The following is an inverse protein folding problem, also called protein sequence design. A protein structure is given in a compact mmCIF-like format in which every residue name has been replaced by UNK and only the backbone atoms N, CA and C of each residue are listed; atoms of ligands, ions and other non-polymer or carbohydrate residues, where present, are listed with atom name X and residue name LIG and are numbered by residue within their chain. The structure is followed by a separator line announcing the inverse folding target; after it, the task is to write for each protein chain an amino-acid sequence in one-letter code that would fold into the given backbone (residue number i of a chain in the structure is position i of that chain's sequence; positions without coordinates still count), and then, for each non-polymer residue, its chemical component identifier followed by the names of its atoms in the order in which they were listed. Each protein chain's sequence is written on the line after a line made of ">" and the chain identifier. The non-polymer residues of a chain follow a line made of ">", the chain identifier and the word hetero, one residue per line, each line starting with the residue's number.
data_IF_782520317633
#
_entry.id   IF_782520317633
#
_cell.length_a   1.000
_cell.length_b   1.000
_cell.length_c   1.000
_cell.angle_alpha   90.00
_cell.angle_beta   90.00
_cell.angle_gamma   90.00
#
_symmetry.space_group_name_H-M   'P 1'
#
loop_
_entity.id
_entity.type
_entity.pdbx_description
1 polymer ?
#
# COMPACT_ATOMS: atom_id res chain seq x y z
N UNK A 1 -19.57 43.25 -39.07
CA UNK A 1 -20.78 43.25 -38.02
C UNK A 1 -20.41 43.21 -36.78
N UNK A 2 -20.53 43.62 -35.69
CA UNK A 2 -20.35 43.52 -34.63
C UNK A 2 -21.44 42.61 -33.95
N UNK A 3 -21.04 41.62 -33.27
CA UNK A 3 -22.34 41.14 -32.13
C UNK A 3 -21.97 41.23 -31.03
N UNK A 4 -22.54 42.03 -30.16
CA UNK A 4 -22.14 42.42 -29.24
C UNK A 4 -23.15 41.48 -28.11
N UNK A 5 -22.57 40.31 -27.46
CA UNK A 5 -23.02 39.23 -26.49
C UNK A 5 -23.20 40.08 -25.04
N UNK A 6 -24.02 40.31 -24.68
CA UNK A 6 -24.44 40.80 -22.97
C UNK A 6 -24.14 39.58 -22.70
N UNK A 7 -22.95 39.48 -21.58
CA UNK A 7 -22.60 38.37 -20.79
C UNK A 7 -23.23 39.11 -19.23
N UNK A 8 -24.01 38.82 -18.41
CA UNK A 8 -25.27 38.88 -17.53
C UNK A 8 -24.00 39.16 -16.38
N UNK A 9 -24.73 40.58 -15.84
CA UNK A 9 -23.48 40.42 -14.27
C UNK A 9 -24.54 40.49 -13.77
N UNK A 10 -24.12 40.61 -12.37
CA UNK A 10 -24.96 40.59 -11.05
C UNK A 10 -25.36 38.75 -10.54
N UNK A 11 -24.72 38.78 -9.29
CA UNK A 11 -25.02 38.78 -7.69
C UNK A 11 -24.06 38.17 -7.22
N UNK A 12 -22.60 38.73 -6.49
CA UNK A 12 -22.33 38.70 -5.12
C UNK A 12 -22.85 38.66 -3.99
N UNK A 13 -23.07 36.83 -3.19
CA UNK A 13 -24.04 36.99 -2.49
C UNK A 13 -23.92 36.22 -1.47
N UNK A 14 -23.06 36.68 0.02
CA UNK A 14 -22.74 35.51 1.22
C UNK A 14 -21.74 34.18 1.25
N UNK A 15 -20.83 34.39 1.81
CA UNK A 15 -19.83 33.47 2.57
C UNK A 15 -20.55 33.63 4.14
N UNK A 16 -21.59 32.59 4.14
CA UNK A 16 -21.53 32.48 5.89
C UNK A 16 -20.54 31.56 6.40
N UNK A 17 -19.68 32.41 7.08
CA UNK A 17 -18.37 31.14 8.17
C UNK A 17 -19.47 30.99 9.48
N UNK A 18 -19.85 29.83 9.21
CA UNK A 18 -20.73 28.86 10.27
C UNK A 18 -19.07 28.12 11.11
N UNK A 19 -18.87 29.28 11.98
CA UNK A 19 -17.66 28.56 13.14
C UNK A 19 -18.64 27.76 14.36
N UNK A 20 -18.57 26.69 14.04
CA UNK A 20 -19.48 25.79 15.06
C UNK A 20 -18.13 25.25 16.39
N UNK A 21 -18.47 26.66 17.41
CA UNK A 21 -17.46 25.52 18.78
C UNK A 21 -18.20 24.55 19.07
N UNK A 22 -17.31 23.24 18.76
CA UNK A 22 -17.92 22.01 19.16
C UNK A 22 -17.10 21.81 20.72
N UNK A 23 -17.66 21.46 21.36
CA UNK A 23 -16.80 21.65 22.88
C UNK A 23 -16.26 20.07 23.06
N UNK A 24 -15.37 20.14 23.82
CA UNK A 24 -14.46 19.07 24.29
C UNK A 24 -15.15 17.55 24.16
N UNK A 25 -14.80 16.98 23.51
CA UNK A 25 -14.80 15.24 23.77
C UNK A 25 -13.60 14.52 23.73
N UNK A 26 -13.35 14.16 24.95
CA UNK A 26 -12.20 13.63 25.14
C UNK A 26 -11.18 12.90 24.24
N UNK A 27 -9.44 13.36 24.37
CA UNK A 27 -8.62 12.77 23.92
C UNK A 27 -8.82 11.36 24.34
N UNK A 28 -9.37 10.37 23.85
CA UNK A 28 -8.72 9.06 23.90
C UNK A 28 -7.91 8.92 22.91
N UNK A 29 -6.82 8.98 23.17
CA UNK A 29 -5.44 8.60 22.37
C UNK A 29 -5.73 7.18 21.93
N UNK A 30 -6.12 6.59 20.55
CA UNK A 30 -5.80 5.33 19.99
C UNK A 30 -5.11 5.28 20.58
N UNK A 31 -5.13 4.33 21.52
CA UNK A 31 -3.71 2.82 22.10
C UNK A 31 -3.78 2.24 20.21
N UNK A 32 -2.44 2.73 19.77
CA UNK A 32 -2.22 1.67 18.37
C UNK A 32 -2.56 0.47 19.09
N UNK A 33 -3.66 -0.89 18.80
CA UNK A 33 -3.49 -2.06 19.07
C UNK A 33 -2.66 -2.72 19.12
N UNK A 34 -1.89 -2.54 20.66
CA UNK A 34 -0.39 -2.96 20.76
C UNK A 34 -0.50 -4.63 19.97
N UNK A 35 0.18 -4.49 19.08
CA UNK A 35 1.21 -5.22 18.35
C UNK A 35 1.90 -6.21 18.95
N UNK A 36 1.18 -7.34 19.60
CA UNK A 36 1.86 -8.46 20.23
C UNK A 36 0.92 -9.25 21.03
N UNK A 37 -0.18 -10.07 20.83
CA UNK A 37 -0.03 -11.71 20.64
C UNK A 37 -0.50 -12.92 20.38
N UNK A 38 -0.34 -13.37 19.13
CA UNK A 38 -0.42 -14.21 18.63
C UNK A 38 -1.05 -15.39 19.83
N UNK A 39 -1.91 -16.16 19.06
CA UNK A 39 -1.77 -17.33 19.34
C UNK A 39 -3.00 -18.29 18.35
N UNK A 40 -2.66 -18.76 17.20
CA UNK A 40 -2.71 -19.94 16.65
C UNK A 40 -4.13 -19.80 15.42
N UNK A 41 -3.97 -20.56 14.55
CA UNK A 41 -4.91 -20.96 13.04
C UNK A 41 -5.52 -20.04 12.13
N UNK A 42 -3.79 -18.68 11.94
CA UNK A 42 -4.26 -18.40 10.21
C UNK A 42 -3.13 -18.44 9.37
N UNK A 43 -1.84 -18.99 9.73
CA UNK A 43 -1.26 -19.32 8.80
C UNK A 43 -1.70 -19.68 7.44
N UNK A 44 -1.73 -19.08 7.10
CA UNK A 44 -2.21 -19.48 5.39
C UNK A 44 -1.25 -19.49 4.62
N UNK A 45 -1.35 -19.72 3.05
CA UNK A 45 -0.11 -19.88 2.14
C UNK A 45 0.71 -18.42 2.02
N UNK A 46 -0.10 -17.73 1.76
CA UNK A 46 0.43 -15.67 2.03
C UNK A 46 1.34 -15.54 3.37
N UNK A 47 0.48 -15.82 4.49
CA UNK A 47 1.13 -15.35 5.92
C UNK A 47 2.33 -16.27 6.12
N UNK A 48 2.34 -17.70 5.79
CA UNK A 48 4.21 -18.46 5.51
C UNK A 48 4.81 -17.50 4.51
N UNK A 49 4.42 -17.37 3.41
CA UNK A 49 5.32 -16.99 2.13
C UNK A 49 5.60 -15.57 2.12
N UNK A 50 4.90 -14.82 3.01
CA UNK A 50 5.60 -13.26 3.66
C UNK A 50 6.44 -13.34 4.70
N UNK A 51 6.26 -14.04 5.43
CA UNK A 51 7.28 -14.30 6.58
C UNK A 51 8.57 -14.68 6.17
N UNK A 52 8.56 -15.87 4.98
CA UNK A 52 9.44 -16.50 5.03
C UNK A 52 10.82 -15.77 3.45
N UNK A 53 9.81 -14.61 2.89
CA UNK A 53 10.38 -13.92 1.85
C UNK A 53 11.09 -12.34 2.17
N UNK A 54 10.68 -12.01 3.78
CA UNK A 54 10.40 -10.63 4.40
C UNK A 54 9.99 -9.46 3.57
N UNK A 55 9.07 -10.03 3.28
CA UNK A 55 7.46 -8.99 2.57
C UNK A 55 6.81 -7.62 2.90
N UNK A 56 7.10 -7.07 2.31
CA UNK A 56 5.71 -5.53 2.99
C UNK A 56 5.16 -5.68 1.63
N UNK A 57 3.72 -4.84 2.38
CA UNK A 57 2.73 -5.17 1.08
C UNK A 57 3.17 -3.56 1.26
N UNK A 58 3.48 -2.27 1.67
CA UNK A 58 3.67 -0.85 1.49
C UNK A 58 4.83 -0.87 0.70
N UNK A 59 5.28 -1.82 0.62
CA UNK A 59 7.03 -1.22 0.06
C UNK A 59 8.16 -0.96 0.89
N UNK A 60 9.17 -0.91 0.71
CA UNK A 60 10.44 -0.41 1.37
C UNK A 60 10.99 0.94 0.92
N UNK A 61 11.98 1.53 1.77
CA UNK A 61 12.30 2.89 1.64
C UNK A 61 13.37 3.11 0.19
N UNK A 62 13.39 3.97 -0.24
CA UNK A 62 14.06 3.81 -1.57
C UNK A 62 14.96 3.37 -1.84
N UNK A 63 16.03 3.02 -0.90
CA UNK A 63 17.46 2.85 -0.37
C UNK A 63 17.39 1.20 -0.67
N UNK A 64 16.24 0.42 -0.62
CA UNK A 64 16.24 -0.88 -0.66
C UNK A 64 15.76 -1.30 -2.28
N UNK A 65 16.36 -2.27 -2.34
CA UNK A 65 15.98 -2.95 -3.92
C UNK A 65 15.44 -4.21 -3.60
N UNK A 66 14.24 -4.42 -3.46
CA UNK A 66 13.48 -5.80 -3.39
C UNK A 66 13.90 -6.65 -4.54
N UNK A 67 13.96 -7.83 -4.31
CA UNK A 67 14.63 -9.31 -5.32
C UNK A 67 13.05 -9.94 -5.41
N UNK A 68 12.55 -9.88 -5.10
CA UNK A 68 11.43 -10.69 -5.45
C UNK A 68 9.92 -9.78 -5.13
N UNK A 69 8.89 -10.38 -5.80
CA UNK A 69 7.61 -9.99 -5.29
C UNK A 69 6.69 -11.43 -5.16
N UNK A 70 5.20 -10.70 -4.07
CA UNK A 70 3.99 -12.10 -4.62
C UNK A 70 2.89 -11.30 -5.89
N UNK A 71 2.86 -12.55 -6.11
CA UNK A 71 1.50 -11.26 -6.97
C UNK A 71 0.60 -12.70 -6.77
N UNK A 72 -0.67 -12.15 -7.24
CA UNK A 72 -2.14 -12.25 -7.54
C UNK A 72 -2.45 -12.65 -8.58
N UNK A 73 -2.45 -13.99 -9.25
CA UNK A 73 -3.03 -14.73 -10.64
C UNK A 73 -4.39 -13.87 -10.93
N UNK A 74 -5.10 -14.24 -12.60
CA UNK A 74 -6.07 -13.50 -12.92
C UNK A 74 -7.08 -14.88 -12.22
N UNK A 75 -6.40 -16.18 -12.17
CA UNK A 75 -7.30 -17.42 -11.79
C UNK A 75 -7.05 -17.50 -10.24
N UNK A 76 -6.47 -16.51 -9.48
CA UNK A 76 -6.67 -16.28 -7.58
C UNK A 76 -5.63 -17.21 -7.16
N UNK A 77 -4.58 -17.53 -8.12
CA UNK A 77 -3.83 -17.97 -7.20
C UNK A 77 -2.48 -16.92 -6.92
N UNK A 78 -1.70 -17.46 -5.85
CA UNK A 78 -0.59 -16.52 -5.25
C UNK A 78 0.50 -17.13 -5.66
N UNK A 79 1.50 -16.73 -5.96
CA UNK A 79 2.57 -16.51 -6.75
C UNK A 79 4.15 -15.87 -6.18
N UNK A 80 5.25 -16.38 -5.76
CA UNK A 80 6.15 -15.70 -5.53
C UNK A 80 6.95 -15.40 -6.94
N UNK A 81 7.46 -14.30 -7.52
CA UNK A 81 7.89 -13.82 -8.67
C UNK A 81 9.17 -12.92 -8.88
N UNK A 82 10.03 -13.22 -9.16
CA UNK A 82 11.17 -11.75 -9.66
C UNK A 82 10.57 -10.46 -9.68
N UNK A 83 11.54 -9.23 -8.78
CA UNK A 83 10.95 -8.31 -9.00
C UNK A 83 10.46 -7.52 -10.34
N UNK A 84 11.05 -8.01 -11.21
CA UNK A 84 10.74 -7.19 -12.68
C UNK A 84 9.31 -7.75 -13.15
N UNK A 85 9.23 -8.75 -12.58
CA UNK A 85 7.40 -9.61 -13.43
C UNK A 85 6.72 -8.97 -12.28
N UNK A 86 6.67 -8.97 -10.94
CA UNK A 86 5.90 -8.52 -10.29
C UNK A 86 5.67 -6.92 -10.42
N UNK A 87 6.76 -5.69 -11.03
CA UNK A 87 6.68 -4.29 -11.60
C UNK A 87 5.97 -4.60 -12.92
N UNK A 88 5.53 -5.71 -14.08
CA UNK A 88 5.47 -5.46 -14.99
C UNK A 88 3.45 -5.67 -14.58
N UNK A 89 3.15 -6.91 -13.54
CA UNK A 89 1.85 -6.61 -13.20
C UNK A 89 1.43 -5.51 -12.55
N UNK A 90 2.16 -4.99 -11.55
CA UNK A 90 1.80 -3.32 -11.49
C UNK A 90 1.58 -2.17 -11.91
N UNK A 91 2.20 -2.25 -13.34
CA UNK A 91 2.13 -1.43 -14.41
C UNK A 91 1.14 -1.55 -15.28
N UNK A 92 0.65 -2.49 -15.19
CA UNK A 92 -0.61 -3.78 -15.80
C UNK A 92 -0.37 -3.95 -17.48
N UNK A 93 1.55 -4.16 -17.93
CA UNK A 93 1.88 -5.07 -18.89
C UNK A 93 1.63 -6.73 -18.89
N UNK A 94 1.13 -6.48 -17.61
CA UNK A 94 0.52 -8.27 -17.11
C UNK A 94 -0.47 -8.49 -16.35
N UNK A 95 -1.57 -9.11 -16.70
CA UNK A 95 -2.91 -9.42 -15.73
C UNK A 95 -2.65 -9.84 -14.17
N UNK A 96 -2.83 -9.46 -13.48
CA UNK A 96 -2.67 -9.76 -12.19
C UNK A 96 -3.38 -8.61 -11.33
N UNK A 97 -2.60 -8.98 -10.03
CA UNK A 97 -2.37 -7.80 -9.04
C UNK A 97 -1.46 -7.79 -8.05
N UNK A 98 -0.18 -7.44 -7.78
CA UNK A 98 1.37 -6.69 -7.41
C UNK A 98 0.57 -7.03 -5.66
N UNK A 99 0.79 -7.99 -4.85
CA UNK A 99 0.38 -7.87 -3.14
C UNK A 99 1.43 -7.84 -2.52
N UNK A 100 2.85 -8.00 -2.34
CA UNK A 100 3.67 -7.27 -2.04
C UNK A 100 5.38 -7.75 -2.20
N UNK A 101 6.31 -6.71 -1.89
CA UNK A 101 7.49 -6.74 -2.67
C UNK A 101 8.57 -7.44 -1.94
N UNK A 102 9.33 -8.22 -2.02
CA UNK A 102 10.29 -9.33 -1.00
C UNK A 102 11.35 -8.91 -1.31
N UNK A 103 12.25 -9.36 0.08
CA UNK A 103 14.12 -8.99 0.15
C UNK A 103 14.73 -9.87 -0.54
N UNK A 104 13.87 -11.03 -0.43
CA UNK A 104 13.91 -12.69 -0.72
C UNK A 104 14.36 -13.61 0.72
N UNK A 105 14.66 -14.83 0.53
CA UNK A 105 14.98 -15.74 1.95
C UNK A 105 16.19 -14.66 2.66
N UNK A 106 16.31 -14.64 3.92
CA UNK A 106 17.71 -14.63 4.37
C UNK A 106 18.72 -15.28 3.66
N UNK A 107 19.40 -15.00 3.54
CA UNK A 107 21.04 -15.31 3.16
C UNK A 107 21.41 -15.40 4.35
N UNK A 108 21.85 -16.96 4.78
CA UNK A 108 22.43 -17.04 5.82
C UNK A 108 24.10 -17.40 5.15
N UNK A 109 24.61 -16.48 6.06
CA UNK A 109 26.15 -16.47 5.53
C UNK A 109 27.29 -17.79 6.36
N UNK A 110 27.42 -18.48 5.33
CA UNK A 110 28.10 -19.58 5.84
C UNK A 110 29.37 -19.02 5.11
N UNK A 111 30.07 -18.38 6.95
CA UNK A 111 31.31 -18.23 6.77
C UNK A 111 31.91 -19.53 6.56
N UNK A 112 32.52 -19.41 5.04
CA UNK A 112 33.45 -20.37 5.35
C UNK A 112 34.78 -20.67 5.57
N UNK A 113 34.75 -21.03 6.64
CA UNK A 113 36.24 -21.18 7.42
C UNK A 113 37.51 -21.73 6.34
N UNK A 114 38.52 -21.04 6.58
CA UNK A 114 39.65 -21.44 6.03
C UNK A 114 40.02 -23.00 5.87
#
# INVERSE_FOLDING_TARGET
>A
MAVQSVRTATTVGALTLLVGFGAVNMIAAPQPPASADRLGMSSGPLDAMMQQNRCSLTGFDRTVIPSTAIVRTPEGATELVSFDRGWAVFSGEVAGELVAVCLGPEKTHTVSAP
#
